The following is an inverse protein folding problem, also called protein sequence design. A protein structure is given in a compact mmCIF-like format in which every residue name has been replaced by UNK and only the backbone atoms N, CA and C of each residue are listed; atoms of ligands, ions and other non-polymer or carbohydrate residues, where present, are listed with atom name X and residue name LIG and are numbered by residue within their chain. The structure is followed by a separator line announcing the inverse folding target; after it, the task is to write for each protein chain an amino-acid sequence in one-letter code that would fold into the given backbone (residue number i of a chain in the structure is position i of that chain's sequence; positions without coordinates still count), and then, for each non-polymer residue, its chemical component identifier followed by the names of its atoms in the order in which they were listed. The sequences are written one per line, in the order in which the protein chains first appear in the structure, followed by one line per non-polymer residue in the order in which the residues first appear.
data_IF_815066449237
#
_entry.id   IF_815066449237
#
_cell.length_a   1.000
_cell.length_b   1.000
_cell.length_c   1.000
_cell.angle_alpha   90.00
_cell.angle_beta   90.00
_cell.angle_gamma   90.00
#
_symmetry.space_group_name_H-M   'P 1'
#
loop_
_entity.id
_entity.type
_entity.pdbx_description
1 polymer ?
#
# COMPACT_ATOMS: atom_id res chain seq x y z
N UNK A 1 -0.93 -0.11 -21.64
CA UNK A 1 -1.34 -1.30 -20.58
C UNK A 1 -2.77 -1.78 -20.44
N UNK A 2 -2.81 -3.51 -19.69
CA UNK A 2 -4.13 -3.96 -20.14
C UNK A 2 -5.33 -3.45 -19.20
N UNK A 3 -6.28 -3.20 -19.25
CA UNK A 3 -7.19 -2.58 -18.34
C UNK A 3 -7.35 -3.54 -17.49
N UNK A 4 -7.67 -5.01 -18.20
CA UNK A 4 -7.83 -6.18 -17.23
C UNK A 4 -7.09 -6.36 -16.31
N UNK A 5 -5.40 -6.02 -16.38
CA UNK A 5 -4.66 -6.12 -15.42
C UNK A 5 -4.08 -5.37 -14.15
N UNK A 6 -4.51 -4.44 -15.18
CA UNK A 6 -5.03 -2.52 -13.94
C UNK A 6 -5.64 -3.43 -12.89
N UNK A 7 -6.93 -3.90 -13.26
CA UNK A 7 -8.23 -4.22 -12.49
C UNK A 7 -7.57 -5.54 -11.83
N UNK A 8 -7.42 -6.12 -11.98
CA UNK A 8 -6.26 -7.35 -11.30
C UNK A 8 -5.65 -6.68 -10.07
N UNK A 9 -4.42 -6.02 -10.74
CA UNK A 9 -3.67 -5.62 -9.54
C UNK A 9 -4.54 -4.56 -8.67
N UNK A 10 -5.01 -3.61 -8.91
CA UNK A 10 -6.20 -2.93 -8.23
C UNK A 10 -6.98 -3.85 -7.14
N UNK A 11 -7.63 -4.81 -7.45
CA UNK A 11 -8.11 -5.45 -6.36
C UNK A 11 -7.56 -6.19 -5.23
N UNK A 12 -6.28 -6.37 -5.90
CA UNK A 12 -5.03 -7.13 -5.06
C UNK A 12 -4.51 -6.15 -3.89
N UNK A 13 -4.13 -4.79 -4.48
CA UNK A 13 -3.93 -3.81 -3.83
C UNK A 13 -5.55 -3.63 -2.37
N UNK A 14 -6.62 -3.72 -2.75
CA UNK A 14 -7.69 -3.28 -2.12
C UNK A 14 -7.53 -4.79 -1.06
N UNK A 15 -7.35 -6.24 -1.25
CA UNK A 15 -7.12 -6.83 -0.50
C UNK A 15 -5.85 -6.71 0.55
N UNK A 16 -4.85 -6.24 -0.01
CA UNK A 16 -3.96 -5.91 0.74
C UNK A 16 -4.21 -4.80 2.18
N UNK A 17 -4.88 -4.03 1.73
CA UNK A 17 -4.90 -2.84 2.13
C UNK A 17 -6.04 -3.31 3.74
N UNK A 18 -6.37 -4.70 3.66
CA UNK A 18 -7.43 -4.85 4.67
C UNK A 18 -6.41 -5.53 5.65
N UNK A 19 -5.11 -5.72 5.03
CA UNK A 19 -4.17 -5.82 6.70
C UNK A 19 -3.81 -5.36 7.29
N UNK A 20 -4.25 -3.90 7.33
CA UNK A 20 -4.12 -2.92 8.02
C UNK A 20 -4.53 -2.68 9.27
N UNK A 21 -3.97 -2.74 10.52
CA UNK A 21 -4.70 -2.10 11.51
C UNK A 21 -5.28 -1.24 11.94
N UNK A 22 -4.99 0.01 10.67
CA UNK A 22 -5.80 1.15 11.11
C UNK A 22 -6.96 1.52 11.20
N UNK A 23 -7.60 1.62 12.09
CA UNK A 23 -9.17 1.75 12.54
C UNK A 23 -10.31 2.23 11.40
N UNK A 24 -9.55 3.40 10.85
CA UNK A 24 -10.41 4.10 9.93
C UNK A 24 -9.69 4.25 8.14
N UNK A 25 -8.26 4.36 8.25
CA UNK A 25 -8.30 4.21 6.91
C UNK A 25 -7.43 2.93 6.38
N UNK A 26 -7.55 2.07 5.76
CA UNK A 26 -6.46 1.26 5.07
C UNK A 26 -6.21 1.15 3.85
N UNK A 27 -4.67 1.13 3.42
CA UNK A 27 -4.15 1.38 2.13
C UNK A 27 -3.14 0.31 2.09
N UNK A 28 -3.53 0.04 0.77
CA UNK A 28 -2.84 -1.17 0.42
C UNK A 28 -1.65 -1.10 -1.16
N UNK A 29 -0.32 -1.37 -1.03
CA UNK A 29 0.22 -1.47 -2.74
C UNK A 29 0.32 -2.69 -2.90
N UNK A 30 1.12 -2.31 -3.81
CA UNK A 30 1.18 -3.83 -5.08
C UNK A 30 1.92 -3.27 -6.19
N UNK A 31 3.35 -3.70 -5.79
CA UNK A 31 4.54 -4.03 -6.56
C UNK A 31 4.47 -4.70 -7.55
N UNK A 32 4.48 -4.48 -9.33
CA UNK A 32 4.40 -4.79 -10.05
C UNK A 32 5.79 -4.76 -11.16
N UNK A 33 6.00 -5.88 -11.51
CA UNK A 33 7.38 -5.87 -12.29
C UNK A 33 6.82 -5.44 -13.89
N UNK A 34 8.03 -5.47 -14.88
CA UNK A 34 7.49 -5.36 -16.15
C UNK A 34 6.60 -6.33 -16.76
N UNK A 35 7.10 -7.57 -16.70
CA UNK A 35 6.34 -8.36 -17.00
C UNK A 35 4.96 -9.57 -16.08
N UNK A 36 4.48 -8.34 -15.62
CA UNK A 36 3.68 -8.67 -14.38
C UNK A 36 3.39 -9.16 -13.54
N UNK A 37 4.64 -9.61 -12.80
CA UNK A 37 4.80 -10.16 -11.53
C UNK A 37 4.65 -9.60 -10.58
N UNK A 38 4.42 -9.84 -9.62
CA UNK A 38 4.34 -9.20 -8.12
C UNK A 38 5.61 -9.17 -7.57
N UNK A 39 6.14 -8.08 -7.49
CA UNK A 39 7.86 -7.82 -6.84
C UNK A 39 7.80 -7.58 -5.32
N UNK A 40 6.64 -7.28 -4.95
CA UNK A 40 6.18 -6.74 -3.36
C UNK A 40 5.18 -6.24 -3.26
N UNK A 41 4.59 -6.41 -2.08
CA UNK A 41 3.50 -5.48 -1.23
C UNK A 41 3.77 -5.06 -0.23
N UNK A 42 2.92 -3.78 0.56
CA UNK A 42 2.76 -3.20 1.30
C UNK A 42 1.22 -2.71 1.79
N UNK A 43 1.26 -2.03 3.58
CA UNK A 43 0.11 -1.54 3.87
C UNK A 43 0.65 -0.79 4.79
N UNK A 44 -0.91 0.02 4.66
CA UNK A 44 -0.10 1.30 5.97
C UNK A 44 -0.18 0.43 7.67
N UNK A 45 1.07 1.02 8.56
CA UNK A 45 1.57 0.79 9.51
C UNK A 45 2.42 0.89 9.94
N UNK A 46 3.07 0.45 10.99
CA UNK A 46 4.18 1.08 11.43
C UNK A 46 5.45 -0.24 11.23
N UNK A 47 6.61 0.28 11.27
CA UNK A 47 7.28 -0.24 10.48
C UNK A 47 7.78 -2.05 11.67
N UNK A 48 8.22 -2.99 10.91
CA UNK A 48 8.22 -4.14 12.18
C UNK A 48 9.29 -3.98 13.33
N UNK A 49 8.38 -3.95 15.01
CA UNK A 49 9.51 -3.78 15.77
C UNK A 49 9.14 -2.71 16.32
N UNK A 50 8.10 -1.72 16.21
CA UNK A 50 7.46 -0.57 16.60
C UNK A 50 5.95 -1.14 16.82
N UNK A 51 6.04 -0.78 18.49
CA UNK A 51 4.93 -1.43 19.35
C UNK A 51 3.42 -0.49 18.01
N UNK A 52 2.63 -1.35 17.61
CA UNK A 52 1.50 -0.38 17.57
C UNK A 52 0.45 0.35 18.27
N UNK A 53 0.09 1.50 18.13
CA UNK A 53 -0.18 2.73 19.33
C UNK A 53 -1.56 2.98 18.35
N UNK A 54 -2.58 2.37 19.29
CA UNK A 54 -3.85 3.29 19.15
C UNK A 54 -3.86 4.68 18.57
N UNK A 55 -3.20 5.54 19.38
CA UNK A 55 -3.56 6.79 19.75
C UNK A 55 -2.89 6.92 18.20
N UNK A 56 -1.80 6.41 17.70
CA UNK A 56 -0.89 7.04 16.93
C UNK A 56 -2.01 6.81 15.60
N UNK A 57 -2.63 5.23 15.37
CA UNK A 57 -3.35 4.55 14.77
C UNK A 57 -4.29 5.46 13.90
N UNK A 58 -5.20 6.35 15.29
CA UNK A 58 -6.18 6.92 14.94
C UNK A 58 -5.74 8.70 14.78
N UNK A 59 -4.81 8.88 14.74
CA UNK A 59 -4.70 9.98 14.70
C UNK A 59 -5.38 10.54 13.02
N UNK A 60 -5.48 11.89 12.81
CA UNK A 60 -6.28 11.90 11.46
C UNK A 60 -4.61 12.41 10.48
N UNK A 61 -4.17 13.42 11.61
CA UNK A 61 -3.22 14.30 10.90
C UNK A 61 -2.18 13.31 10.01
N UNK A 62 -2.16 11.87 10.27
CA UNK A 62 -1.54 10.73 10.02
C UNK A 62 -1.78 10.15 8.32
N UNK A 63 -3.40 10.47 8.10
CA UNK A 63 -3.66 9.64 7.19
C UNK A 63 -3.25 9.95 5.63
N UNK A 64 -2.81 11.12 5.58
CA UNK A 64 -2.12 11.59 4.30
C UNK A 64 -0.79 10.56 3.99
N UNK A 65 0.25 11.06 5.12
CA UNK A 65 0.73 10.02 5.39
C UNK A 65 1.17 8.62 5.09
N UNK A 66 -0.18 7.56 5.19
CA UNK A 66 -0.46 6.35 5.36
C UNK A 66 0.06 6.01 4.32
N UNK A 67 -1.14 7.05 3.06
CA UNK A 67 -0.40 6.34 1.41
C UNK A 67 1.25 6.11 1.61
N UNK A 68 1.90 6.89 1.75
CA UNK A 68 3.55 6.92 1.96
C UNK A 68 3.47 5.72 2.82
N UNK A 69 3.25 5.51 3.64
CA UNK A 69 3.92 4.06 5.03
C UNK A 69 3.65 2.61 3.80
N UNK A 70 2.36 3.02 3.30
CA UNK A 70 1.98 1.69 2.49
C UNK A 70 3.26 1.37 1.34
N UNK A 71 3.27 2.42 0.64
CA UNK A 71 4.72 2.50 -0.32
C UNK A 71 5.73 2.06 0.46
N UNK A 72 6.44 2.87 1.35
CA UNK A 72 7.55 2.56 1.78
C UNK A 72 7.66 1.38 2.52
N UNK A 73 6.48 0.20 2.89
CA UNK A 73 6.42 -0.59 3.42
C UNK A 73 6.96 -1.62 2.52
N UNK A 74 5.65 -1.56 1.10
CA UNK A 74 6.41 -2.21 -0.25
C UNK A 74 8.00 -2.12 -0.39
N UNK A 75 8.58 -1.04 -0.45
CA UNK A 75 9.94 -0.74 -0.03
C UNK A 75 10.96 -1.43 0.31
N UNK A 76 10.73 -1.59 1.79
CA UNK A 76 11.28 -2.00 2.74
C UNK A 76 11.18 -3.13 2.60
N UNK A 77 10.24 -4.37 2.12
CA UNK A 77 10.01 -5.14 1.91
C UNK A 77 10.64 -6.02 0.89
N UNK A 78 10.76 -5.03 -0.27
CA UNK A 78 11.71 -5.42 -1.12
C UNK A 78 13.40 -5.65 -0.73
N UNK A 79 13.69 -4.43 -0.35
CA UNK A 79 15.13 -4.43 0.09
C UNK A 79 15.10 -5.65 0.85
N UNK A 80 14.33 -6.02 2.12
CA UNK A 80 14.25 -6.80 2.89
C UNK A 80 14.97 -8.44 2.30
N UNK A 81 14.17 -8.73 1.48
CA UNK A 81 14.19 -10.09 0.45
C UNK A 81 14.90 -9.67 -0.78
N UNK A 82 15.42 -8.36 -1.01
CA UNK A 82 16.63 -8.93 -1.93
C UNK A 82 16.29 -8.49 -3.10
N UNK A 83 14.85 -7.98 -3.64
CA UNK A 83 14.40 -7.88 -4.58
C UNK A 83 14.34 -6.28 -5.45
N UNK A 84 15.00 -6.37 -6.56
CA UNK A 84 14.51 -5.01 -7.63
C UNK A 84 13.36 -4.50 -7.73
N UNK A 85 13.47 -2.91 -7.66
CA UNK A 85 12.27 -2.34 -7.93
C UNK A 85 12.09 -1.59 -8.77
N UNK A 86 13.00 -1.56 -10.06
CA UNK A 86 13.48 -0.86 -10.88
C UNK A 86 12.67 -1.14 -12.25
N UNK A 87 12.27 -0.45 -12.48
CA UNK A 87 11.06 0.05 -13.56
C UNK A 87 9.66 -0.84 -12.86
N UNK A 88 9.49 -0.77 -12.05
CA UNK A 88 7.94 -1.54 -11.38
C UNK A 88 7.16 -0.27 -11.88
N UNK A 89 5.97 -0.58 -11.75
CA UNK A 89 4.72 -0.07 -11.24
C UNK A 89 4.00 0.17 -9.87
N UNK A 90 3.90 0.65 -9.27
CA UNK A 90 2.95 0.41 -8.21
C UNK A 90 1.56 1.36 -8.32
N UNK A 91 0.98 -0.28 -7.80
CA UNK A 91 -0.94 0.37 -7.38
C UNK A 91 -0.82 0.46 -5.85
N UNK A 92 -1.43 1.37 -5.86
CA UNK A 92 -2.10 1.67 -4.07
C UNK A 92 -3.54 2.21 -4.06
N UNK A 93 -4.06 1.79 -3.44
CA UNK A 93 -5.37 1.71 -3.10
C UNK A 93 -5.90 2.14 -1.57
N UNK A 94 -6.76 2.75 -1.66
CA UNK A 94 -7.12 3.16 -0.08
C UNK A 94 -8.95 2.27 -0.13
N UNK A 95 -8.78 1.74 1.50
CA UNK A 95 -9.85 0.96 2.17
C UNK A 95 -10.65 1.89 2.80
N UNK A 96 -11.46 2.71 2.10
CA UNK A 96 -11.81 3.73 3.15
C UNK A 96 -13.58 3.51 3.12
N UNK A 97 -14.50 3.69 4.19
CA UNK A 97 -15.80 3.69 3.98
C UNK A 97 -16.50 4.16 3.23
N UNK A 98 -15.95 5.62 2.87
CA UNK A 98 -16.19 6.79 1.69
C UNK A 98 -15.02 7.14 0.96
N UNK A 99 -14.86 7.70 -0.16
CA UNK A 99 -13.94 8.39 -0.70
C UNK A 99 -13.90 9.43 -1.18
N UNK A 100 -13.62 10.65 -0.69
CA UNK A 100 -14.18 11.79 -1.01
C UNK A 100 -13.47 12.71 -2.12
N UNK A 101 -12.21 12.33 -2.29
CA UNK A 101 -11.72 12.46 -3.65
C UNK A 101 -10.91 11.25 -4.21
N UNK A 102 -10.23 11.83 -5.77
CA UNK A 102 -9.86 10.60 -6.28
C UNK A 102 -8.48 10.45 -5.55
N UNK A 103 -7.67 8.67 -5.60
CA UNK A 103 -6.57 8.59 -5.35
C UNK A 103 -5.55 9.56 -6.41
N UNK A 104 -4.60 9.64 -5.74
CA UNK A 104 -3.49 10.15 -6.55
C UNK A 104 -2.61 9.29 -6.92
N UNK A 105 -2.29 10.02 -8.69
CA UNK A 105 -0.97 8.00 -8.84
C UNK A 105 0.09 8.75 -7.97
N UNK A 106 1.15 7.69 -8.24
CA UNK A 106 2.51 8.21 -7.65
C UNK A 106 3.53 7.27 -8.88
#
# INVERSE_FOLDING_TARGET
MSEKWDVRFIDLARHISQWSKDPSTKVGCVVIGEDREIRSTGFNGFPRGIADDSDRLEDREQKYPLICHAEENAIMHAARIGVSLKGCVAYVTLSLIHISEPTRPY
#
